data_IF_848246691762
#
_entry.id   IF_848246691762
#
_cell.length_a   1.000
_cell.length_b   1.000
_cell.length_c   1.000
_cell.angle_alpha   90.00
_cell.angle_beta   90.00
_cell.angle_gamma   90.00
#
_symmetry.space_group_name_H-M   'P 1'
#
loop_
_entity.id
_entity.type
_entity.pdbx_description
1 polymer ?
#
# COMPACT_ATOMS: atom_id res chain seq x y z
N UNK A 1 20.39 69.89 60.18
CA UNK A 1 21.68 68.44 59.72
C UNK A 1 20.61 67.65 59.29
N UNK A 2 20.76 67.27 58.01
CA UNK A 2 19.84 65.86 57.21
C UNK A 2 20.67 65.32 56.69
N UNK A 3 19.96 63.89 57.05
CA UNK A 3 20.44 62.52 56.32
C UNK A 3 20.66 62.54 54.96
N UNK A 4 21.77 62.18 54.33
CA UNK A 4 21.22 62.14 52.75
C UNK A 4 20.94 60.98 52.60
N UNK A 5 19.87 60.65 51.43
CA UNK A 5 18.97 59.93 51.25
C UNK A 5 20.36 58.63 49.86
N UNK A 6 20.08 57.64 50.63
CA UNK A 6 20.71 56.26 49.47
C UNK A 6 20.34 55.89 48.61
N UNK A 7 20.71 56.38 47.52
CA UNK A 7 20.63 56.48 46.53
C UNK A 7 20.33 54.80 45.97
N UNK A 8 19.26 53.89 46.64
CA UNK A 8 19.26 52.36 45.74
C UNK A 8 19.60 52.28 43.61
N UNK A 9 20.47 52.13 43.35
CA UNK A 9 21.16 51.71 41.90
C UNK A 9 19.77 50.39 41.35
N UNK A 10 18.74 50.63 40.89
CA UNK A 10 18.83 49.76 39.40
C UNK A 10 19.62 49.26 39.24
N UNK A 11 19.35 48.03 39.37
CA UNK A 11 20.64 46.72 38.36
C UNK A 11 19.39 46.65 37.32
N UNK A 12 19.74 47.37 35.70
CA UNK A 12 19.22 47.09 34.44
C UNK A 12 19.51 45.51 33.91
N UNK A 13 18.59 44.58 33.80
CA UNK A 13 19.12 43.65 33.58
C UNK A 13 19.57 43.87 32.16
N UNK A 14 20.89 43.57 31.76
CA UNK A 14 20.96 43.58 30.15
C UNK A 14 20.34 42.34 29.27
N UNK A 15 19.53 42.99 28.56
CA UNK A 15 18.56 42.10 27.54
C UNK A 15 19.75 42.30 25.97
N UNK A 16 19.98 40.14 26.42
CA UNK A 16 21.26 40.29 25.23
C UNK A 16 20.77 40.56 23.69
N UNK A 17 22.09 40.51 22.54
CA UNK A 17 21.09 40.68 21.39
C UNK A 17 20.96 39.01 21.27
N UNK A 18 19.71 39.67 20.72
CA UNK A 18 19.03 38.04 20.74
C UNK A 18 17.82 37.13 21.46
N UNK A 19 17.65 38.24 22.70
CA UNK A 19 16.56 37.99 23.82
C UNK A 19 14.82 38.89 23.24
N UNK A 20 15.04 39.41 21.96
CA UNK A 20 14.39 39.94 20.54
C UNK A 20 13.75 39.03 19.32
N UNK A 21 14.36 37.72 19.64
CA UNK A 21 13.90 36.85 18.67
C UNK A 21 11.89 37.05 18.81
N UNK A 22 11.45 37.45 18.62
CA UNK A 22 10.05 37.55 18.06
C UNK A 22 10.15 36.35 17.50
N UNK A 23 9.23 35.25 17.80
CA UNK A 23 9.13 33.94 16.72
C UNK A 23 8.37 34.76 15.97
N UNK A 24 9.33 35.01 14.62
CA UNK A 24 9.00 35.46 13.65
C UNK A 24 7.57 34.26 12.82
N UNK A 25 6.47 35.23 13.66
CA UNK A 25 5.39 34.39 13.29
C UNK A 25 4.94 34.46 11.65
N UNK A 26 4.62 33.04 11.13
CA UNK A 26 5.09 33.11 9.72
C UNK A 26 3.85 33.62 9.12
N UNK A 27 3.93 34.10 7.97
CA UNK A 27 3.35 35.28 7.68
C UNK A 27 1.94 33.96 7.33
N UNK A 28 0.37 34.76 7.25
CA UNK A 28 -0.36 33.98 6.95
C UNK A 28 -0.07 33.40 5.58
N UNK A 29 0.08 33.92 4.32
CA UNK A 29 0.85 33.39 3.34
C UNK A 29 1.50 31.62 3.08
N UNK A 30 2.20 32.15 4.45
CA UNK A 30 3.40 31.18 4.71
C UNK A 30 2.40 30.12 5.30
N UNK A 31 1.91 30.03 6.13
CA UNK A 31 1.12 29.50 6.45
C UNK A 31 0.16 28.50 5.91
N UNK A 32 -0.17 29.23 5.13
CA UNK A 32 -1.05 29.06 3.99
C UNK A 32 -0.45 27.68 3.33
N UNK A 33 0.80 28.06 2.63
CA UNK A 33 1.58 27.51 1.55
C UNK A 33 2.05 26.21 2.38
N UNK A 34 2.59 26.32 3.77
CA UNK A 34 3.13 24.71 4.25
C UNK A 34 2.12 24.04 4.66
N UNK A 35 0.48 24.62 5.10
CA UNK A 35 -1.03 23.88 5.04
C UNK A 35 -1.06 22.94 3.93
N UNK A 36 -1.07 23.57 2.67
CA UNK A 36 -1.43 23.35 1.20
C UNK A 36 -0.43 22.17 0.93
N UNK A 37 0.92 22.36 1.31
CA UNK A 37 2.17 21.40 1.26
C UNK A 37 1.82 20.00 1.74
N UNK A 38 1.87 20.26 3.07
CA UNK A 38 1.00 19.22 3.97
C UNK A 38 -0.33 18.80 2.97
N UNK A 39 -0.95 19.08 2.92
CA UNK A 39 -2.23 18.42 2.25
C UNK A 39 -1.94 17.91 1.22
N UNK A 40 -0.80 18.02 0.11
CA UNK A 40 -0.59 17.12 -0.62
C UNK A 40 0.40 15.93 -0.75
N UNK A 41 1.45 16.14 -0.03
CA UNK A 41 2.34 15.25 1.12
C UNK A 41 1.04 13.77 1.61
N UNK A 42 0.15 14.42 2.61
CA UNK A 42 -0.85 13.11 2.68
C UNK A 42 -1.59 12.92 1.50
N UNK A 43 -2.00 13.54 0.83
CA UNK A 43 -2.88 13.12 -0.58
C UNK A 43 -2.05 11.96 -1.31
N UNK A 44 -0.49 12.41 -1.63
CA UNK A 44 0.25 11.44 -1.73
C UNK A 44 0.64 9.97 -0.67
N UNK A 45 0.50 9.98 -0.12
CA UNK A 45 0.98 8.93 1.16
C UNK A 45 -0.58 8.01 1.27
N UNK A 46 -1.65 8.39 0.88
CA UNK A 46 -3.06 7.81 0.07
C UNK A 46 -3.22 7.02 -0.59
N UNK A 47 -2.66 7.88 -2.02
CA UNK A 47 -2.19 7.49 -3.14
C UNK A 47 -1.49 5.90 -2.88
N UNK A 48 -0.33 6.33 -2.90
CA UNK A 48 0.82 5.17 -2.74
C UNK A 48 0.53 3.98 -1.69
N UNK A 49 -0.21 4.30 -0.57
CA UNK A 49 -1.10 3.54 -0.06
C UNK A 49 -2.08 2.65 -0.52
N UNK A 50 -2.85 2.98 -1.17
CA UNK A 50 -3.82 2.48 -1.69
C UNK A 50 -3.25 2.10 -2.93
N UNK A 51 -2.48 2.25 -4.17
CA UNK A 51 -1.59 1.69 -4.88
C UNK A 51 -1.47 0.44 -4.08
N UNK A 52 -0.65 0.19 -3.46
CA UNK A 52 0.21 -1.02 -2.80
C UNK A 52 -0.73 -1.79 -2.36
N UNK A 53 -1.70 -1.30 -1.57
CA UNK A 53 -2.92 -2.04 -1.74
C UNK A 53 -3.80 -2.75 -2.48
N UNK A 54 -3.32 -1.89 -3.80
CA UNK A 54 -3.79 -2.89 -5.19
C UNK A 54 -3.52 -3.51 -5.76
N UNK A 55 -1.71 -3.42 -5.73
CA UNK A 55 -0.93 -3.92 -6.24
C UNK A 55 -1.30 -5.30 -5.41
N UNK A 56 -1.37 -5.50 -4.50
CA UNK A 56 -1.22 -6.65 -3.54
C UNK A 56 -2.19 -7.30 -3.53
N UNK A 57 -3.72 -6.96 -3.95
CA UNK A 57 -4.84 -7.95 -3.87
C UNK A 57 -4.48 -8.50 -5.51
N UNK A 58 -4.23 -7.58 -6.43
CA UNK A 58 -3.81 -7.92 -7.90
C UNK A 58 -3.26 -9.86 -8.04
N UNK A 59 -1.77 -9.63 -7.10
CA UNK A 59 -0.78 -10.61 -6.90
C UNK A 59 -1.59 -11.85 -6.50
N UNK A 60 -2.58 -11.57 -5.41
CA UNK A 60 -3.15 -12.63 -4.75
C UNK A 60 -4.76 -13.16 -5.66
N UNK A 61 -4.81 -12.35 -6.52
CA UNK A 61 -5.67 -12.63 -7.89
C UNK A 61 -4.89 -13.28 -8.83
N UNK A 62 -3.89 -13.25 -8.97
CA UNK A 62 -3.45 -13.45 -10.36
C UNK A 62 -3.23 -14.73 -10.31
N UNK A 63 -2.91 -15.40 -9.28
CA UNK A 63 -2.87 -16.91 -8.99
C UNK A 63 -4.37 -17.89 -9.46
N UNK A 64 -5.39 -16.90 -9.25
CA UNK A 64 -6.63 -17.73 -10.15
C UNK A 64 -6.68 -17.53 -11.95
N UNK A 65 -5.74 -16.78 -12.37
CA UNK A 65 -5.74 -16.17 -13.61
C UNK A 65 -5.97 -17.85 -14.90
N UNK A 66 -7.21 -18.12 -15.54
CA UNK A 66 -7.28 -19.23 -15.83
C UNK A 66 -6.11 -20.04 -16.59
N UNK A 67 -5.28 -19.31 -17.23
CA UNK A 67 -4.03 -19.69 -18.34
C UNK A 67 -3.85 -21.03 -17.02
N UNK A 68 -3.12 -19.84 -15.59
CA UNK A 68 -2.35 -20.75 -14.94
C UNK A 68 -2.60 -22.21 -14.51
N UNK A 69 -4.03 -22.07 -14.49
CA UNK A 69 -4.59 -23.96 -14.08
C UNK A 69 -4.21 -24.80 -15.50
N UNK A 70 -4.52 -24.01 -16.65
CA UNK A 70 -4.15 -24.73 -18.04
C UNK A 70 -2.69 -25.13 -18.45
N UNK A 71 -2.17 -24.04 -18.25
CA UNK A 71 -0.92 -23.89 -18.48
C UNK A 71 0.13 -24.41 -17.72
N UNK A 72 0.27 -24.24 -16.58
CA UNK A 72 1.23 -24.68 -15.17
C UNK A 72 2.00 -26.27 -15.49
N UNK A 73 3.03 -26.21 -15.77
CA UNK A 73 3.84 -27.80 -16.28
C UNK A 73 3.09 -28.27 -14.85
N UNK A 74 2.96 -30.18 -15.16
CA UNK A 74 3.25 -31.00 -13.59
C UNK A 74 4.23 -30.91 -13.25
N UNK A 75 5.57 -30.47 -13.71
CA UNK A 75 6.46 -29.85 -12.44
C UNK A 75 6.70 -28.85 -11.73
N UNK A 76 5.64 -28.11 -11.78
CA UNK A 76 5.56 -26.17 -11.25
C UNK A 76 3.93 -26.10 -10.68
N UNK A 77 3.12 -27.65 -11.33
CA UNK A 77 1.77 -27.35 -10.31
C UNK A 77 1.83 -27.71 -8.64
N UNK A 78 2.72 -28.42 -8.08
CA UNK A 78 2.97 -28.18 -6.67
C UNK A 78 3.47 -26.72 -6.39
N UNK A 79 3.99 -25.85 -6.51
CA UNK A 79 4.49 -24.36 -6.44
C UNK A 79 2.86 -23.93 -6.64
N UNK A 80 2.68 -23.62 -7.64
CA UNK A 80 1.03 -23.15 -7.82
C UNK A 80 0.35 -23.51 -7.10
N UNK A 81 -0.08 -25.05 -6.93
CA UNK A 81 -1.07 -25.44 -5.66
C UNK A 81 -0.83 -24.91 -4.36
N UNK A 82 0.51 -24.46 -3.76
CA UNK A 82 1.03 -24.37 -2.68
C UNK A 82 0.60 -22.73 -2.63
N UNK A 83 0.78 -21.92 -3.56
CA UNK A 83 0.59 -20.83 -3.60
C UNK A 83 -0.67 -20.12 -3.83
N UNK A 84 -1.68 -21.51 -3.96
CA UNK A 84 -3.25 -21.15 -4.12
C UNK A 84 -3.75 -21.39 -2.71
N UNK A 85 -2.89 -22.35 -1.92
CA UNK A 85 -3.67 -22.49 -0.92
C UNK A 85 -3.01 -21.55 0.42
N UNK A 86 -2.06 -20.91 0.28
CA UNK A 86 -1.73 -19.76 0.77
C UNK A 86 -2.69 -18.45 1.14
N UNK A 87 -3.00 -18.52 -0.31
CA UNK A 87 -4.38 -17.71 -0.11
C UNK A 87 -5.49 -18.01 0.12
N UNK A 88 -6.02 -19.01 -0.09
CA UNK A 88 -7.30 -19.37 0.42
C UNK A 88 -7.14 -20.94 1.10
N UNK A 89 -7.39 -20.62 2.29
CA UNK A 89 -7.00 -21.68 3.25
C UNK A 89 -8.18 -22.49 3.33
N UNK A 90 -9.08 -22.59 2.60
CA UNK A 90 -10.73 -23.18 2.30
C UNK A 90 -10.25 -24.50 1.45
N UNK A 91 -9.38 -24.49 0.45
CA UNK A 91 -8.61 -25.10 -0.61
C UNK A 91 -7.97 -26.17 0.37
N UNK A 92 -8.06 -27.44 -0.83
CA UNK A 92 -7.19 -28.58 -0.25
C UNK A 92 -6.26 -28.88 -1.08
N UNK A 93 -4.85 -28.39 -1.11
CA UNK A 93 -3.51 -29.02 -1.49
C UNK A 93 -3.95 -30.72 -2.44
N UNK A 94 -4.25 -31.56 -1.60
CA UNK A 94 -4.38 -32.54 -2.35
C UNK A 94 -5.71 -32.64 -3.36
N UNK A 95 -6.60 -32.56 -2.98
CA UNK A 95 -7.47 -31.77 -3.73
C UNK A 95 -7.56 -31.48 -5.14
N UNK A 96 -6.74 -30.26 -5.21
CA UNK A 96 -6.24 -29.65 -6.20
C UNK A 96 -5.14 -30.39 -7.09
N UNK A 97 -3.90 -30.98 -6.60
CA UNK A 97 -3.65 -31.74 -7.34
C UNK A 97 -4.10 -32.54 -7.84
N UNK A 98 -5.21 -33.26 -7.65
CA UNK A 98 -5.77 -34.00 -8.42
C UNK A 98 -6.87 -33.72 -8.88
N UNK A 99 -7.45 -32.40 -9.07
CA UNK A 99 -8.39 -32.30 -10.01
C UNK A 99 -7.88 -31.26 -11.23
N UNK A 100 -7.18 -30.70 -11.12
CA UNK A 100 -6.21 -29.62 -12.02
C UNK A 100 -5.58 -30.84 -13.27
N UNK A 101 -5.09 -31.69 -13.05
CA UNK A 101 -4.74 -32.88 -14.02
C UNK A 101 -5.76 -33.80 -14.70
N UNK A 102 -7.36 -33.65 -14.22
CA UNK A 102 -8.21 -34.05 -14.24
C UNK A 102 -9.46 -33.54 -15.10
N UNK A 103 -8.88 -32.21 -14.84
CA UNK A 103 -9.67 -31.47 -15.52
C UNK A 103 -8.57 -30.93 -17.28
N UNK A 104 -7.70 -30.93 -16.75
CA UNK A 104 -6.84 -30.70 -18.12
C UNK A 104 -7.51 -31.92 -19.42
N UNK A 105 -7.04 -33.15 -18.57
CA UNK A 105 -7.54 -34.27 -19.44
C UNK A 105 -8.94 -34.14 -20.03
N UNK A 106 -9.37 -34.11 -19.43
CA UNK A 106 -11.19 -33.76 -19.98
C UNK A 106 -11.52 -32.40 -21.23
N UNK A 107 -10.38 -31.53 -20.78
CA UNK A 107 -10.82 -30.26 -21.88
C UNK A 107 -9.62 -31.24 -23.18
N UNK A 108 -8.47 -31.40 -22.58
CA UNK A 108 -7.98 -32.02 -24.13
C UNK A 108 -8.97 -33.54 -24.80
N UNK A 109 -9.59 -34.14 -24.35
CA UNK A 109 -10.44 -35.20 -24.61
C UNK A 109 -11.30 -34.51 -24.88
N UNK A 110 -12.36 -33.55 -25.34
CA UNK A 110 -12.91 -32.58 -25.69
C UNK A 110 -12.89 -31.61 -27.03
N UNK A 111 -11.81 -31.49 -27.19
CA UNK A 111 -10.78 -30.99 -28.13
C UNK A 111 -11.41 -29.24 -27.90
N UNK A 112 -11.54 -29.22 -26.53
CA UNK A 112 -11.84 -27.48 -26.33
C UNK A 112 -10.41 -26.64 -26.43
N UNK A 113 -10.69 -26.10 -28.00
CA UNK A 113 -9.01 -25.00 -27.76
C UNK A 113 -8.96 -23.86 -26.88
N UNK A 114 -7.86 -24.16 -26.32
CA UNK A 114 -7.00 -22.98 -24.88
C UNK A 114 -8.17 -21.55 -25.40
N UNK A 115 -8.08 -21.04 -26.02
CA UNK A 115 -8.68 -19.93 -26.51
C UNK A 115 -10.28 -20.01 -25.98
N UNK A 116 -11.25 -21.12 -26.62
CA UNK A 116 -12.56 -21.39 -26.45
C UNK A 116 -12.63 -21.28 -24.76
N UNK A 117 -11.67 -21.99 -24.19
CA UNK A 117 -11.92 -22.14 -22.26
C UNK A 117 -11.91 -21.15 -21.63
N UNK A 118 -10.35 -20.36 -22.45
CA UNK A 118 -10.34 -19.02 -21.86
C UNK A 118 -11.90 -17.85 -21.75
N UNK A 119 -12.25 -18.17 -23.24
CA UNK A 119 -13.12 -17.31 -23.37
C UNK A 119 -14.90 -17.90 -22.85
N UNK A 120 -14.52 -19.01 -22.64
CA UNK A 120 -15.66 -19.12 -21.18
C UNK A 120 -15.55 -18.55 -19.83
N UNK A 121 -14.16 -18.72 -19.54
CA UNK A 121 -14.34 -17.96 -18.12
C UNK A 121 -14.52 -16.80 -18.01
N UNK A 122 -14.17 -16.09 -19.23
CA UNK A 122 -14.54 -14.55 -19.50
C UNK A 122 -16.01 -14.52 -19.47
N UNK A 123 -16.41 -15.41 -19.83
CA UNK A 123 -18.13 -15.10 -19.97
C UNK A 123 -18.69 -15.40 -19.17
N UNK A 124 -18.10 -16.36 -18.02
CA UNK A 124 -19.13 -16.71 -16.66
C UNK A 124 -18.59 -16.21 -15.57
N UNK A 125 -17.43 -15.86 -15.63
CA UNK A 125 -16.64 -14.63 -14.33
C UNK A 125 -16.61 -13.34 -14.71
N UNK A 126 -17.27 -12.32 -15.84
CA UNK A 126 -16.94 -11.16 -15.75
C UNK A 126 -18.54 -10.52 -16.25
#
# INVERSE_FOLDING_TARGET
MGKPAEKRAVRRKKIMPGEKAADEQLTLDQELKMYMLECIDRFQQEIDTVCEGLECISDRFAVLEPSNFIETSETELPKFVQRLVENYSELSADGILTEIPRLRRFLKTAKVLKEESLRWILRVCG
#
